data_IF_623030950552
#
_entry.id   IF_623030950552
#
_cell.length_a   1.000
_cell.length_b   1.000
_cell.length_c   1.000
_cell.angle_alpha   90.00
_cell.angle_beta   90.00
_cell.angle_gamma   90.00
#
_symmetry.space_group_name_H-M   'P 1'
#
loop_
_entity.id
_entity.type
_entity.pdbx_description
1 polymer ?
#
# COMPACT_ATOMS: atom_id res chain seq x y z
N UNK A 1 11.31 -78.42 -10.29
CA UNK A 1 11.70 -77.01 -10.02
C UNK A 1 11.42 -75.52 -10.61
N UNK A 2 11.23 -75.94 -12.17
CA UNK A 2 11.02 -74.98 -13.06
C UNK A 2 9.90 -74.18 -12.76
N UNK A 3 8.96 -74.81 -12.46
CA UNK A 3 7.24 -74.70 -12.15
C UNK A 3 7.35 -73.53 -11.05
N UNK A 4 7.91 -73.85 -10.00
CA UNK A 4 8.74 -72.78 -8.94
C UNK A 4 8.69 -71.78 -9.57
N UNK A 5 10.16 -71.39 -9.59
CA UNK A 5 10.54 -70.35 -10.50
C UNK A 5 9.58 -69.26 -11.29
N UNK A 6 9.44 -70.18 -11.99
CA UNK A 6 7.90 -69.20 -13.03
C UNK A 6 6.60 -68.64 -12.21
N UNK A 7 6.38 -69.50 -10.74
CA UNK A 7 5.66 -68.74 -9.87
C UNK A 7 5.96 -67.78 -8.95
N UNK A 8 7.24 -67.79 -8.38
CA UNK A 8 7.73 -66.76 -7.98
C UNK A 8 8.07 -65.12 -8.85
N UNK A 9 8.73 -65.94 -10.30
CA UNK A 9 8.82 -64.44 -10.98
C UNK A 9 7.59 -63.57 -11.25
N UNK A 10 6.40 -64.64 -11.83
CA UNK A 10 5.31 -63.83 -11.86
C UNK A 10 4.92 -63.19 -10.89
N UNK A 11 4.90 -64.01 -9.40
CA UNK A 11 4.43 -62.83 -8.19
C UNK A 11 4.91 -61.22 -8.13
N UNK A 12 6.49 -61.69 -8.20
CA UNK A 12 7.30 -60.59 -8.44
C UNK A 12 6.92 -59.50 -8.94
N UNK A 13 6.32 -59.61 -10.26
CA UNK A 13 5.98 -58.99 -11.45
C UNK A 13 4.97 -58.29 -10.86
N UNK A 14 3.81 -58.97 -10.56
CA UNK A 14 2.68 -58.73 -9.62
C UNK A 14 2.84 -57.69 -8.86
N UNK A 15 3.36 -57.79 -7.61
CA UNK A 15 3.89 -57.30 -6.79
C UNK A 15 4.51 -55.74 -7.22
N UNK A 16 5.41 -55.77 -8.32
CA UNK A 16 5.80 -54.50 -8.87
C UNK A 16 4.90 -53.59 -9.21
N UNK A 17 4.15 -54.25 -10.20
CA UNK A 17 3.12 -53.58 -10.86
C UNK A 17 2.24 -52.83 -9.81
N UNK A 18 1.73 -53.22 -8.97
CA UNK A 18 0.83 -53.34 -7.67
C UNK A 18 1.79 -51.76 -7.27
N UNK A 19 3.09 -51.96 -6.43
CA UNK A 19 3.72 -51.05 -5.68
C UNK A 19 4.08 -49.78 -6.99
N UNK A 20 4.11 -50.16 -7.79
CA UNK A 20 4.51 -48.60 -9.04
C UNK A 20 3.20 -48.00 -8.85
N UNK A 21 1.69 -48.63 -8.86
CA UNK A 21 0.53 -47.51 -9.10
C UNK A 21 0.32 -47.12 -7.81
N UNK A 22 0.62 -47.80 -6.73
CA UNK A 22 0.21 -46.84 -5.57
C UNK A 22 1.76 -45.95 -5.28
N UNK A 23 2.85 -45.70 -5.12
CA UNK A 23 3.58 -44.84 -5.34
C UNK A 23 3.68 -43.84 -6.30
N UNK A 24 3.02 -44.37 -7.38
CA UNK A 24 2.58 -43.03 -8.45
C UNK A 24 1.51 -42.59 -7.49
N UNK A 25 0.54 -43.12 -7.09
CA UNK A 25 -0.41 -41.71 -6.59
C UNK A 25 -0.68 -41.38 -5.57
N UNK A 26 0.28 -41.97 -4.57
CA UNK A 26 1.24 -41.35 -3.18
C UNK A 26 2.24 -40.61 -3.04
N UNK A 27 3.04 -40.92 -3.86
CA UNK A 27 4.59 -40.07 -3.70
C UNK A 27 4.51 -38.84 -5.14
N UNK A 28 4.67 -38.12 -4.26
CA UNK A 28 5.13 -36.97 -5.79
C UNK A 28 6.62 -37.20 -5.90
N UNK A 29 7.19 -37.61 -5.10
CA UNK A 29 8.79 -37.81 -5.71
C UNK A 29 9.10 -38.98 -6.54
N UNK A 30 8.65 -40.22 -6.39
CA UNK A 30 8.43 -41.24 -7.29
C UNK A 30 7.80 -41.27 -8.55
N UNK A 31 6.61 -40.02 -8.89
CA UNK A 31 5.79 -39.64 -9.72
C UNK A 31 6.55 -38.78 -10.39
N UNK A 32 7.72 -37.85 -10.18
CA UNK A 32 8.27 -36.92 -10.87
C UNK A 32 9.67 -37.92 -11.11
N UNK A 33 10.30 -38.79 -10.65
CA UNK A 33 11.33 -39.52 -10.60
C UNK A 33 11.09 -40.27 -11.86
N UNK A 34 9.83 -40.90 -12.07
CA UNK A 34 9.67 -41.82 -13.25
C UNK A 34 8.89 -41.19 -14.20
N UNK A 35 8.45 -39.31 -14.24
CA UNK A 35 8.11 -38.66 -15.74
C UNK A 35 9.80 -38.45 -16.31
N UNK A 36 10.83 -37.88 -15.05
CA UNK A 36 12.14 -37.90 -15.44
C UNK A 36 12.95 -39.18 -16.52
N UNK A 37 12.85 -40.33 -15.95
CA UNK A 37 13.00 -41.09 -16.82
C UNK A 37 12.63 -41.36 -17.94
N UNK A 38 11.15 -41.44 -18.20
CA UNK A 38 10.60 -41.43 -19.68
C UNK A 38 10.88 -40.59 -20.01
N UNK A 39 11.25 -39.38 -19.65
CA UNK A 39 11.43 -38.11 -20.84
C UNK A 39 13.02 -38.31 -21.21
N UNK A 40 14.11 -38.59 -20.40
CA UNK A 40 15.52 -39.26 -20.82
C UNK A 40 15.42 -40.37 -21.99
N UNK A 41 15.10 -41.23 -21.34
CA UNK A 41 14.70 -42.47 -22.05
C UNK A 41 14.18 -42.83 -23.10
N UNK A 42 12.56 -42.13 -23.05
CA UNK A 42 12.15 -42.03 -24.43
C UNK A 42 11.72 -41.04 -25.48
N UNK A 43 11.93 -40.10 -24.85
CA UNK A 43 12.42 -38.90 -25.61
C UNK A 43 11.32 -37.91 -25.81
N UNK A 44 10.30 -38.06 -25.48
CA UNK A 44 8.57 -37.71 -25.26
C UNK A 44 8.76 -36.58 -23.95
N UNK A 45 8.41 -35.72 -24.99
CA UNK A 45 7.70 -34.17 -23.83
C UNK A 45 6.80 -34.59 -23.04
N UNK A 46 7.01 -34.61 -22.05
CA UNK A 46 5.89 -35.28 -20.96
C UNK A 46 5.42 -33.76 -20.82
N UNK A 47 3.89 -33.90 -20.11
CA UNK A 47 3.06 -32.73 -19.46
C UNK A 47 3.40 -32.30 -18.64
N UNK A 48 4.46 -32.70 -17.66
CA UNK A 48 5.20 -32.88 -16.51
C UNK A 48 6.20 -31.44 -16.76
N UNK A 49 7.05 -31.72 -17.67
CA UNK A 49 7.78 -30.71 -18.17
C UNK A 49 7.50 -29.25 -18.32
N UNK A 50 6.08 -29.23 -19.57
CA UNK A 50 5.14 -27.81 -19.82
C UNK A 50 5.15 -27.83 -17.97
N UNK A 51 4.15 -28.40 -17.07
CA UNK A 51 3.82 -28.13 -16.02
C UNK A 51 5.28 -27.55 -15.14
N UNK A 52 6.16 -28.20 -15.34
CA UNK A 52 7.43 -27.54 -14.49
C UNK A 52 8.13 -26.19 -15.06
N UNK A 53 7.77 -25.99 -16.24
CA UNK A 53 8.24 -24.60 -16.57
C UNK A 53 7.31 -23.61 -16.62
N UNK A 54 6.40 -24.05 -16.24
CA UNK A 54 4.74 -22.72 -15.98
C UNK A 54 4.85 -22.39 -14.53
N UNK A 55 5.40 -23.06 -13.94
CA UNK A 55 5.62 -23.19 -12.27
C UNK A 55 6.99 -22.56 -11.88
N UNK A 56 7.59 -22.66 -13.02
CA UNK A 56 9.23 -22.13 -12.80
C UNK A 56 8.97 -20.46 -13.23
N UNK A 57 8.37 -20.09 -14.35
CA UNK A 57 7.68 -18.94 -14.96
C UNK A 57 6.60 -18.42 -14.09
N UNK A 58 5.38 -18.81 -13.45
CA UNK A 58 4.76 -18.53 -12.20
C UNK A 58 6.03 -18.29 -10.88
N UNK A 59 6.75 -18.53 -10.26
CA UNK A 59 7.30 -18.43 -9.95
C UNK A 59 8.36 -17.24 -10.02
N UNK A 60 9.08 -17.18 -10.74
CA UNK A 60 9.88 -15.73 -11.09
C UNK A 60 8.38 -14.35 -11.30
N UNK A 61 7.59 -14.49 -12.02
CA UNK A 61 6.35 -13.62 -11.74
C UNK A 61 6.24 -13.06 -10.49
N UNK A 62 5.97 -14.36 -9.46
CA UNK A 62 5.33 -13.93 -7.84
C UNK A 62 6.61 -13.39 -7.40
N UNK A 63 7.94 -13.91 -7.78
CA UNK A 63 8.98 -12.76 -7.17
C UNK A 63 9.06 -11.51 -7.82
N UNK A 64 9.26 -11.15 -9.01
CA UNK A 64 8.60 -9.70 -9.08
C UNK A 64 7.72 -8.58 -8.89
N UNK A 65 6.63 -9.86 -8.50
CA UNK A 65 5.54 -8.91 -7.77
C UNK A 65 6.01 -8.76 -6.77
N UNK A 66 6.37 -10.02 -5.62
CA UNK A 66 6.75 -9.45 -4.14
C UNK A 66 7.96 -8.17 -3.94
N UNK A 67 8.97 -8.51 -5.20
CA UNK A 67 10.12 -7.11 -5.18
C UNK A 67 9.09 -5.53 -5.43
N UNK A 68 8.48 -5.64 -6.24
CA UNK A 68 7.84 -4.45 -6.59
C UNK A 68 6.82 -4.36 -5.09
N UNK A 69 6.42 -5.32 -4.62
CA UNK A 69 5.09 -4.78 -3.30
C UNK A 69 6.50 -4.50 -1.69
N UNK A 70 7.58 -4.72 -1.65
CA UNK A 70 8.11 -4.53 -1.04
C UNK A 70 8.39 -2.95 -1.16
N UNK A 71 8.89 -2.17 -2.44
CA UNK A 71 9.29 -1.31 -2.70
C UNK A 71 8.11 -0.48 -2.24
N UNK A 72 7.29 -0.12 -2.54
CA UNK A 72 5.67 0.07 -2.19
C UNK A 72 5.59 0.29 -1.23
N UNK A 73 5.85 -0.97 -0.63
CA UNK A 73 5.32 -1.15 1.18
C UNK A 73 6.38 -0.08 1.98
N UNK A 74 7.61 -0.01 1.31
CA UNK A 74 8.64 0.79 1.82
C UNK A 74 8.30 2.40 1.96
N UNK A 75 7.95 2.77 0.84
CA UNK A 75 7.56 3.98 -0.11
C UNK A 75 5.97 4.96 1.27
N UNK A 76 5.52 4.00 1.41
CA UNK A 76 4.21 3.47 1.94
C UNK A 76 4.18 4.00 3.29
N UNK A 77 5.01 3.74 3.80
CA UNK A 77 5.68 3.52 5.34
C UNK A 77 6.44 4.95 5.59
N UNK A 78 6.91 4.99 4.68
CA UNK A 78 7.80 6.39 4.80
C UNK A 78 6.86 7.64 4.76
N UNK A 79 6.24 7.36 3.85
CA UNK A 79 4.97 8.75 3.71
C UNK A 79 4.47 9.40 4.95
N UNK A 80 3.70 7.35 5.61
CA UNK A 80 3.00 7.22 6.55
C UNK A 80 3.61 8.18 7.97
N UNK A 81 5.02 7.63 8.02
CA UNK A 81 5.64 8.31 8.94
C UNK A 81 6.08 9.53 9.20
N UNK A 82 6.15 10.23 8.15
CA UNK A 82 6.18 11.72 7.92
C UNK A 82 4.85 12.65 8.08
N UNK A 83 4.18 11.84 7.49
CA UNK A 83 2.35 12.62 7.83
C UNK A 83 2.11 12.61 8.87
N UNK A 84 2.63 11.11 9.86
CA UNK A 84 1.79 10.77 11.54
C UNK A 84 3.13 11.94 12.18
N UNK A 85 4.21 12.25 12.05
CA UNK A 85 4.59 13.34 12.55
C UNK A 85 4.49 14.38 13.03
N UNK A 86 4.36 15.28 11.14
CA UNK A 86 3.54 16.44 10.87
C UNK A 86 2.29 16.42 11.52
N UNK A 87 1.20 15.75 11.70
CA UNK A 87 0.20 15.98 12.06
C UNK A 87 -0.29 15.83 13.46
N UNK A 88 0.93 15.33 14.61
CA UNK A 88 1.44 15.57 16.12
C UNK A 88 1.80 16.87 16.22
N UNK A 89 2.46 17.43 15.13
CA UNK A 89 3.33 18.77 15.44
C UNK A 89 1.97 19.77 15.28
N UNK A 90 1.25 19.49 14.43
CA UNK A 90 0.06 21.06 14.23
C UNK A 90 -0.92 20.44 15.23
N UNK A 91 -1.12 19.31 15.35
CA UNK A 91 -2.47 18.97 16.22
C UNK A 91 -1.93 19.90 17.93
N UNK A 92 -0.70 19.29 18.12
CA UNK A 92 -0.12 20.08 19.49
C UNK A 92 -0.05 21.73 18.84
N UNK A 93 0.28 22.05 18.42
CA UNK A 93 0.00 23.62 18.03
C UNK A 93 -1.10 24.23 18.16
N UNK A 94 -2.24 23.32 17.52
CA UNK A 94 -3.53 24.01 17.78
C UNK A 94 -3.90 23.80 19.06
N UNK A 95 -3.51 22.58 19.57
CA UNK A 95 -4.45 22.58 20.78
C UNK A 95 -3.68 23.49 21.95
N UNK A 96 -2.45 23.76 21.85
CA UNK A 96 -1.60 24.89 22.81
C UNK A 96 -2.43 26.34 22.02
N UNK A 97 -2.64 27.36 21.00
CA UNK A 97 -3.12 28.23 20.89
C UNK A 97 -4.81 28.81 21.29
N UNK A 98 -5.25 27.95 21.76
CA UNK A 98 -6.89 27.79 22.32
C UNK A 98 -6.67 28.68 23.28
N UNK A 99 -5.89 28.89 24.25
CA UNK A 99 -6.05 30.06 25.34
C UNK A 99 -5.49 31.23 24.79
N UNK A 100 -4.78 31.32 23.83
CA UNK A 100 -3.99 32.78 22.71
C UNK A 100 -5.57 33.25 22.18
N UNK A 101 -5.98 31.93 21.14
CA UNK A 101 -7.54 32.27 20.70
C UNK A 101 -8.37 33.59 21.36
N UNK A 102 -8.68 33.00 23.02
CA UNK A 102 -9.90 33.44 22.99
C UNK A 102 -9.52 35.59 23.51
N UNK A 103 -7.73 35.68 23.46
CA UNK A 103 -7.32 37.15 23.39
C UNK A 103 -8.02 37.96 22.35
N UNK A 104 -8.75 38.83 22.22
CA UNK A 104 -9.11 40.32 21.15
C UNK A 104 -8.13 40.49 21.02
N UNK A 105 -8.17 40.92 19.70
CA UNK A 105 -7.04 41.22 18.13
C UNK A 105 -5.58 40.03 18.50
N UNK A 106 -5.52 39.63 19.36
CA UNK A 106 -4.12 38.70 19.65
C UNK A 106 -4.77 37.26 19.34
N UNK A 107 -5.53 37.00 19.61
CA UNK A 107 -6.38 35.35 19.26
C UNK A 107 -6.26 35.81 17.68
N UNK A 108 -6.99 36.85 16.77
CA UNK A 108 -6.97 36.73 15.39
C UNK A 108 -5.80 36.79 14.69
N UNK A 109 -4.76 37.11 15.28
CA UNK A 109 -3.85 37.64 14.99
C UNK A 109 -2.72 36.07 14.60
N UNK A 110 -3.11 35.30 15.96
CA UNK A 110 -2.57 33.74 16.48
C UNK A 110 -3.68 32.74 15.62
N UNK A 111 -4.64 33.27 15.16
CA UNK A 111 -5.25 31.99 14.10
C UNK A 111 -4.85 32.33 12.81
N UNK A 112 -4.97 33.43 12.30
CA UNK A 112 -4.44 33.78 11.09
C UNK A 112 -3.10 33.14 11.33
N UNK A 113 -1.96 33.46 11.67
CA UNK A 113 -0.83 32.68 11.53
C UNK A 113 -0.54 31.11 11.70
N UNK A 114 -1.49 30.50 13.24
CA UNK A 114 -1.61 29.30 12.83
C UNK A 114 -2.38 28.56 11.80
N UNK A 115 -3.26 29.04 10.73
CA UNK A 115 -3.70 28.47 9.66
C UNK A 115 -3.05 28.78 8.60
N UNK A 116 -1.95 29.84 8.75
CA UNK A 116 -0.86 30.04 7.62
C UNK A 116 0.28 28.77 7.38
N UNK A 117 0.68 28.35 8.98
CA UNK A 117 1.65 27.34 9.65
C UNK A 117 0.79 26.09 8.95
N UNK A 118 -0.60 25.96 9.18
CA UNK A 118 -1.26 24.21 9.11
C UNK A 118 -1.37 24.15 7.41
N UNK A 119 -1.60 25.30 6.54
CA UNK A 119 -1.69 25.28 5.44
C UNK A 119 -0.02 25.01 5.04
N UNK A 120 0.97 25.46 5.44
CA UNK A 120 2.07 25.07 5.28
C UNK A 120 2.68 23.71 5.11
N UNK A 121 2.20 23.01 6.64
CA UNK A 121 2.30 21.75 6.57
C UNK A 121 1.16 20.64 5.67
N UNK A 122 0.53 21.29 5.54
CA UNK A 122 -0.42 20.37 4.67
C UNK A 122 -0.24 20.20 2.94
N UNK A 123 0.67 21.59 2.19
CA UNK A 123 1.15 21.80 0.80
C UNK A 123 2.26 20.50 0.91
N UNK A 124 3.07 20.59 2.35
CA UNK A 124 4.44 20.00 2.32
C UNK A 124 3.82 18.20 2.49
N UNK A 125 2.28 17.91 3.00
CA UNK A 125 1.96 16.95 2.94
C UNK A 125 1.83 16.26 1.32
N UNK A 126 0.87 17.31 0.73
CA UNK A 126 0.59 17.23 -1.13
C UNK A 126 1.68 17.15 -1.28
N UNK A 127 2.80 17.26 -1.37
CA UNK A 127 4.75 17.20 -2.00
C UNK A 127 4.92 15.73 -1.67
N UNK A 128 4.54 15.04 -0.57
CA UNK A 128 4.88 13.89 -0.33
C UNK A 128 4.16 12.89 -0.77
N UNK A 129 2.80 13.36 -0.84
CA UNK A 129 1.89 12.35 -1.91
C UNK A 129 2.25 12.43 -3.20
N UNK A 130 2.73 13.43 -3.72
CA UNK A 130 2.79 13.40 -4.95
C UNK A 130 4.22 12.24 -5.28
N UNK A 131 5.55 12.33 -4.63
CA UNK A 131 6.36 11.63 -4.21
C UNK A 131 6.25 10.19 -4.13
N UNK A 132 5.26 9.68 -3.21
CA UNK A 132 4.84 8.65 -3.01
C UNK A 132 3.71 7.80 -4.20
N UNK A 133 3.24 8.50 -4.80
CA UNK A 133 2.48 8.18 -6.48
C UNK A 133 3.75 8.26 -7.58
N UNK A 134 4.57 8.87 -7.03
CA UNK A 134 5.96 8.57 -9.00
C UNK A 134 6.86 7.13 -8.15
N UNK A 135 6.86 6.99 -6.44
CA UNK A 135 7.61 5.88 -6.09
C UNK A 135 6.49 4.44 -6.62
N UNK A 136 5.12 5.21 -6.43
CA UNK A 136 4.36 3.83 -6.90
C UNK A 136 3.94 3.71 -8.70
N UNK A 137 4.89 4.28 -9.39
CA UNK A 137 4.47 4.41 -10.84
C UNK A 137 2.60 5.28 -11.51
N UNK A 138 2.72 6.05 -10.64
CA UNK A 138 1.27 6.78 -10.72
C UNK A 138 1.55 8.00 -11.40
N UNK A 139 2.14 8.54 -12.10
CA UNK A 139 3.13 9.30 -12.44
C UNK A 139 2.16 10.71 -13.00
N UNK A 140 0.52 11.22 -12.48
CA UNK A 140 0.29 12.19 -13.40
C UNK A 140 0.55 13.07 -12.81
N UNK A 141 0.99 14.15 -13.35
CA UNK A 141 1.87 15.41 -13.08
C UNK A 141 0.79 16.20 -12.54
N UNK A 142 0.77 16.28 -11.26
CA UNK A 142 0.03 17.47 -10.59
C UNK A 142 -0.25 18.79 -11.64
N UNK A 143 -0.69 19.30 -11.99
CA UNK A 143 -0.72 20.64 -12.39
C UNK A 143 -0.23 21.59 -11.54
N UNK A 144 0.86 22.20 -11.53
CA UNK A 144 1.26 23.52 -10.86
C UNK A 144 1.10 24.28 -10.50
N UNK A 145 -0.15 25.03 -11.43
CA UNK A 145 -0.95 25.93 -10.82
C UNK A 145 -2.25 25.75 -10.14
N UNK A 146 -2.47 24.13 -9.79
CA UNK A 146 -3.37 24.06 -8.70
C UNK A 146 -2.78 23.60 -7.85
N UNK A 147 -1.43 23.47 -7.78
CA UNK A 147 -0.41 23.36 -6.68
C UNK A 147 -0.52 24.65 -5.89
N UNK A 148 0.06 25.70 -6.32
CA UNK A 148 0.32 27.05 -6.59
C UNK A 148 -0.98 27.82 -6.18
N UNK A 149 -2.28 27.16 -6.23
CA UNK A 149 -3.32 28.18 -5.81
C UNK A 149 -3.42 27.74 -4.38
N UNK A 150 -3.29 26.50 -4.05
CA UNK A 150 -3.79 25.35 -2.86
C UNK A 150 -3.06 25.95 -1.59
N UNK A 151 -1.50 26.46 -1.97
CA UNK A 151 -0.36 26.52 -1.28
C UNK A 151 -0.05 28.03 -0.90
N UNK A 152 -0.71 28.64 -1.79
CA UNK A 152 -0.25 30.38 -1.36
C UNK A 152 -1.67 31.20 -1.71
N UNK A 153 -2.74 30.91 -0.79
CA UNK A 153 -3.72 31.56 -0.72
C UNK A 153 -3.52 33.22 0.12
N UNK A 154 -4.33 34.11 -0.60
CA UNK A 154 -4.29 35.35 0.10
C UNK A 154 -4.80 35.10 1.27
N UNK A 155 -4.34 35.87 2.48
CA UNK A 155 -4.28 35.42 3.51
C UNK A 155 -5.30 36.89 4.03
N UNK A 156 -6.43 37.30 4.97
CA UNK A 156 -6.84 38.24 5.42
C UNK A 156 -5.82 38.72 6.01
N UNK A 157 -6.08 40.23 6.12
CA UNK A 157 -5.23 41.22 7.41
C UNK A 157 -5.89 41.05 8.70
N UNK A 158 -5.34 40.68 9.64
CA UNK A 158 -5.64 40.36 11.17
C UNK A 158 -6.70 41.62 11.68
N UNK A 159 -6.15 43.20 11.33
CA UNK A 159 -6.97 44.48 11.41
C UNK A 159 -8.47 44.38 10.40
N UNK A 160 -8.43 44.15 9.25
CA UNK A 160 -9.63 44.39 9.03
C UNK A 160 -10.77 42.87 8.95
N UNK A 161 -10.21 41.89 9.44
CA UNK A 161 -11.27 41.10 9.79
C UNK A 161 -11.19 41.17 11.44
N UNK A 162 -11.17 42.07 12.10
CA UNK A 162 -11.34 42.23 13.48
C UNK A 162 -12.46 43.24 13.06
N UNK A 163 -12.05 44.58 12.14
CA UNK A 163 -13.64 45.47 11.77
C UNK A 163 -14.63 44.49 11.55
N UNK A 164 -14.75 43.73 10.72
CA UNK A 164 -15.33 43.38 9.76
C UNK A 164 -16.37 42.40 11.07
N UNK A 165 -15.80 41.96 12.25
CA UNK A 165 -16.02 41.13 13.02
C UNK A 165 -17.59 42.06 14.15
N UNK A 166 -16.77 43.29 14.24
CA UNK A 166 -16.97 44.67 15.21
C UNK A 166 -18.22 44.41 14.23
N UNK A 167 -18.30 44.96 13.23
CA UNK A 167 -19.61 45.53 12.29
C UNK A 167 -20.65 44.18 12.23
N UNK A 168 -20.33 43.05 12.09
CA UNK A 168 -21.11 42.38 12.18
C UNK A 168 -21.96 41.61 13.76
N UNK A 169 -21.23 41.77 14.61
CA UNK A 169 -21.54 41.80 16.36
C UNK A 169 -23.05 42.24 16.28
N UNK A 170 -23.46 42.76 15.95
CA UNK A 170 -24.82 43.93 16.27
C UNK A 170 -25.82 42.96 15.61
N UNK A 171 -25.41 42.56 14.29
CA UNK A 171 -26.09 41.79 13.56
C UNK A 171 -26.56 40.16 14.09
N UNK A 172 -25.51 39.38 15.22
CA UNK A 172 -25.87 38.71 15.42
C UNK A 172 -26.54 38.91 16.82
N UNK A 173 -26.00 39.38 17.92
CA UNK A 173 -26.26 39.79 18.95
C UNK A 173 -28.46 39.95 18.81
N UNK A 174 -28.55 41.28 18.00
CA UNK A 174 -29.71 40.74 17.63
C UNK A 174 -31.15 39.84 16.91
N UNK A 175 -30.30 39.03 16.31
CA UNK A 175 -30.90 37.74 15.64
C UNK A 175 -30.63 36.25 16.56
N UNK A 176 -29.71 36.53 17.94
CA UNK A 176 -29.93 35.96 19.24
C UNK A 176 -31.48 36.46 19.80
N UNK A 177 -31.25 37.58 19.99
CA UNK A 177 -33.12 37.64 20.49
C UNK A 177 -33.92 37.80 20.19
N UNK A 178 -34.39 37.69 18.72
CA UNK A 178 -35.26 37.47 18.56
C UNK A 178 -36.10 35.79 18.29
N UNK A 179 -34.77 34.63 18.31
CA UNK A 179 -34.75 33.47 18.63
C UNK A 179 -34.96 32.80 19.95
N UNK A 180 -35.29 33.56 21.26
CA UNK A 180 -35.56 33.21 22.45
C UNK A 180 -36.73 33.10 22.99
#
# INVERSE_FOLDING_TARGET
>A
MITWAKRIFLTLILLALVASNVLSLTHTAFNAALSGLVSTALGVSTVSGALRGKVAAQNRAIARHQAAAVKRRAATRRFGTRLMSRTRRVAAESVAAIPGEAIPFLGISLLIAGTSYELYEACNSIRDLDQLYADMGMDEEIPDDVLRSVCNPALPEPATLWQHVIEKSDQWLTGLSDSG
#
